data_IF_819594732736
#
_entry.id   IF_819594732736
#
_cell.length_a   1.000
_cell.length_b   1.000
_cell.length_c   1.000
_cell.angle_alpha   90.00
_cell.angle_beta   90.00
_cell.angle_gamma   90.00
#
_symmetry.space_group_name_H-M   'P 1'
#
loop_
_entity.id
_entity.type
_entity.pdbx_description
1 polymer ?
#
# COMPACT_ATOMS: atom_id res chain seq x y z
N UNK A 1 -34.74 -6.94 45.56
CA UNK A 1 -35.65 -6.48 44.23
C UNK A 1 -35.07 -5.69 43.23
N UNK A 2 -34.35 -4.37 43.67
CA UNK A 2 -33.68 -3.08 43.14
C UNK A 2 -32.40 -3.78 42.27
N UNK A 3 -31.39 -4.80 43.19
CA UNK A 3 -30.35 -5.20 42.71
C UNK A 3 -30.59 -6.20 41.26
N UNK A 4 -32.05 -6.73 41.59
CA UNK A 4 -31.54 -7.77 41.00
C UNK A 4 -32.25 -6.99 39.47
N UNK A 5 -33.17 -6.07 39.04
CA UNK A 5 -33.41 -5.36 37.98
C UNK A 5 -32.41 -4.84 37.59
N UNK A 6 -31.42 -4.48 38.22
CA UNK A 6 -30.35 -3.88 37.47
C UNK A 6 -29.31 -4.58 36.92
N UNK A 7 -29.14 -5.48 37.33
CA UNK A 7 -28.68 -7.05 36.71
C UNK A 7 -29.05 -7.52 35.41
N UNK A 8 -30.42 -7.56 35.28
CA UNK A 8 -31.68 -7.65 34.31
C UNK A 8 -31.32 -6.64 33.14
N UNK A 9 -31.61 -5.40 33.78
CA UNK A 9 -31.60 -4.38 32.59
C UNK A 9 -29.56 -4.24 31.69
N UNK A 10 -28.59 -4.71 32.85
CA UNK A 10 -27.04 -5.08 32.51
C UNK A 10 -27.29 -6.19 31.28
N UNK A 11 -28.13 -7.09 31.52
CA UNK A 11 -27.89 -8.30 30.50
C UNK A 11 -28.80 -7.83 28.76
N UNK A 12 -29.89 -7.34 29.60
CA UNK A 12 -30.84 -6.75 28.38
C UNK A 12 -29.73 -5.96 27.73
N UNK A 13 -29.07 -4.82 27.95
CA UNK A 13 -28.25 -3.83 27.28
C UNK A 13 -27.15 -4.49 26.20
N UNK A 14 -26.73 -6.06 26.83
CA UNK A 14 -25.48 -6.40 26.44
C UNK A 14 -25.91 -7.57 25.57
N UNK A 15 -27.37 -7.96 25.54
CA UNK A 15 -27.99 -8.91 24.90
C UNK A 15 -28.33 -8.18 23.26
N UNK A 16 -28.33 -7.06 23.34
CA UNK A 16 -28.89 -5.85 22.25
C UNK A 16 -28.05 -5.48 21.39
N UNK A 17 -26.30 -5.36 21.95
CA UNK A 17 -25.47 -5.10 21.19
C UNK A 17 -24.90 -6.67 20.36
N UNK A 18 -25.44 -7.55 20.98
CA UNK A 18 -25.00 -9.34 20.14
C UNK A 18 -25.66 -8.77 18.55
N UNK A 19 -26.27 -8.20 17.96
CA UNK A 19 -27.00 -8.01 16.75
C UNK A 19 -26.32 -7.61 15.54
N UNK A 20 -24.81 -8.06 15.62
CA UNK A 20 -23.57 -7.24 15.10
C UNK A 20 -23.92 -7.50 13.63
N UNK A 21 -24.47 -7.25 12.87
CA UNK A 21 -24.68 -7.49 11.46
C UNK A 21 -23.66 -7.56 10.58
N UNK A 22 -23.64 -8.96 10.41
CA UNK A 22 -22.17 -9.11 9.17
C UNK A 22 -22.36 -7.76 8.26
N UNK A 23 -21.44 -6.47 8.37
CA UNK A 23 -21.08 -5.71 7.18
C UNK A 23 -20.62 -6.81 6.35
N UNK A 24 -21.11 -6.46 5.43
CA UNK A 24 -20.32 -6.64 4.10
C UNK A 24 -18.87 -5.60 3.82
N UNK A 25 -18.28 -5.64 4.03
CA UNK A 25 -16.96 -4.94 4.12
C UNK A 25 -16.20 -4.75 2.49
N UNK A 26 -17.33 -4.24 1.48
CA UNK A 26 -17.00 -4.59 0.25
C UNK A 26 -15.43 -3.19 0.35
N UNK A 27 -14.69 -4.11 -0.19
CA UNK A 27 -13.54 -3.11 0.21
C UNK A 27 -12.91 -2.42 -1.21
N UNK A 28 -12.27 -1.39 -1.41
CA UNK A 28 -11.55 -0.82 -2.41
C UNK A 28 -9.83 -1.07 -2.27
N UNK A 29 -9.65 -1.37 -3.37
CA UNK A 29 -7.52 -1.94 -3.40
C UNK A 29 -7.49 -0.86 -3.95
N UNK A 30 -6.19 -0.07 -3.67
CA UNK A 30 -5.59 0.98 -4.24
C UNK A 30 -4.12 0.81 -4.54
N UNK A 31 -3.42 0.73 -5.51
CA UNK A 31 -1.98 0.46 -5.94
C UNK A 31 -1.43 2.02 -6.86
N UNK A 32 -0.17 2.38 -5.87
CA UNK A 32 0.31 3.26 -6.50
C UNK A 32 2.08 3.35 -6.51
N UNK A 33 2.88 3.37 -7.39
CA UNK A 33 3.67 3.70 -7.61
C UNK A 33 4.51 5.16 -8.26
N UNK A 34 5.44 4.73 -8.04
CA UNK A 34 6.68 6.54 -8.36
C UNK A 34 6.95 6.02 -9.78
N UNK A 35 6.86 6.90 -10.82
CA UNK A 35 7.44 6.61 -12.12
C UNK A 35 8.11 7.98 -12.49
N UNK A 36 9.33 8.53 -12.96
CA UNK A 36 10.15 9.78 -13.01
C UNK A 36 9.27 10.63 -11.77
N UNK A 37 8.54 11.91 -12.29
CA UNK A 37 8.30 12.82 -11.40
C UNK A 37 6.75 12.71 -10.84
N UNK A 38 6.24 11.71 -11.39
CA UNK A 38 4.81 11.24 -11.00
C UNK A 38 4.71 10.53 -9.99
N UNK A 39 3.56 10.32 -9.38
CA UNK A 39 2.55 9.10 -8.69
C UNK A 39 1.93 8.41 -9.94
N UNK A 40 1.57 7.42 -9.80
CA UNK A 40 0.53 6.97 -10.74
C UNK A 40 0.09 6.16 -9.63
N UNK A 41 -1.46 6.01 -9.73
CA UNK A 41 -2.49 5.26 -8.73
C UNK A 41 -3.33 4.74 -9.47
N UNK A 42 -4.01 3.58 -9.31
CA UNK A 42 -4.84 2.99 -10.36
C UNK A 42 -5.80 2.00 -8.57
N UNK A 43 -6.90 1.80 -9.18
CA UNK A 43 -7.86 1.47 -8.00
C UNK A 43 -9.05 0.54 -8.57
N UNK A 44 -9.31 -0.29 -7.99
CA UNK A 44 -10.72 -1.38 -7.96
C UNK A 44 -11.19 -1.76 -7.03
N UNK A 45 -12.64 -2.46 -7.36
CA UNK A 45 -12.96 -3.56 -6.78
C UNK A 45 -12.27 -4.58 -6.11
N UNK A 46 -12.91 -5.49 -5.63
CA UNK A 46 -12.21 -6.90 -5.46
C UNK A 46 -13.06 -7.66 -6.34
N UNK A 47 -13.96 -7.65 -6.94
CA UNK A 47 -14.62 -7.90 -8.22
C UNK A 47 -13.98 -7.78 -9.63
N UNK A 48 -12.72 -6.88 -9.41
CA UNK A 48 -11.92 -6.33 -10.58
C UNK A 48 -12.49 -5.08 -11.25
N UNK A 49 -14.00 -4.57 -10.93
CA UNK A 49 -14.28 -3.59 -11.40
C UNK A 49 -13.46 -2.34 -11.49
N UNK A 50 -13.46 -1.29 -11.74
CA UNK A 50 -12.67 -0.06 -11.87
C UNK A 50 -12.98 1.30 -10.99
N UNK A 51 -12.71 1.83 -9.90
CA UNK A 51 -13.20 2.30 -9.32
C UNK A 51 -13.60 3.90 -9.94
N UNK A 52 -14.64 4.64 -10.60
CA UNK A 52 -15.12 5.73 -11.37
C UNK A 52 -15.02 6.68 -10.47
N UNK A 53 -14.51 8.06 -10.71
CA UNK A 53 -14.95 8.95 -9.71
C UNK A 53 -14.44 8.80 -8.47
N UNK A 54 -13.67 8.07 -7.96
CA UNK A 54 -13.87 7.87 -6.50
C UNK A 54 -12.14 9.05 -6.54
N UNK A 55 -12.40 9.39 -5.05
CA UNK A 55 -11.22 10.71 -4.83
C UNK A 55 -9.86 9.79 -4.32
N UNK A 56 -8.92 10.26 -4.70
CA UNK A 56 -7.35 9.72 -4.34
C UNK A 56 -6.80 11.14 -3.74
N UNK A 57 -6.28 11.25 -2.41
CA UNK A 57 -5.65 12.20 -1.41
C UNK A 57 -4.58 11.49 -1.36
N UNK A 58 -3.39 12.85 -1.57
CA UNK A 58 -1.86 12.24 -1.52
C UNK A 58 -1.77 12.97 -0.10
N UNK A 59 -1.34 12.38 1.05
CA UNK A 59 -1.21 12.73 2.05
C UNK A 59 0.55 12.56 2.67
N UNK A 60 0.82 13.56 3.18
CA UNK A 60 2.04 13.57 4.00
C UNK A 60 2.00 12.60 5.38
N UNK A 61 2.74 11.10 5.76
CA UNK A 61 2.40 10.10 6.55
C UNK A 61 2.65 10.98 7.92
N UNK A 62 3.51 12.09 8.25
CA UNK A 62 3.87 12.28 9.66
C UNK A 62 2.85 13.13 10.03
N UNK A 63 2.50 14.18 9.24
CA UNK A 63 1.82 15.36 9.43
C UNK A 63 0.41 14.90 9.58
N UNK A 64 -0.09 14.46 8.59
CA UNK A 64 -1.42 13.85 7.94
C UNK A 64 -2.08 14.58 6.74
N UNK A 65 -1.23 16.09 6.31
CA UNK A 65 -1.90 16.80 5.93
C UNK A 65 -1.89 16.63 4.47
N UNK A 66 -3.08 16.72 3.25
CA UNK A 66 -3.43 16.59 2.29
C UNK A 66 -2.55 17.64 1.50
N UNK A 67 -1.31 16.87 0.25
CA UNK A 67 -0.74 17.56 -0.21
C UNK A 67 -1.45 17.96 -1.46
N UNK A 68 -2.09 16.56 -1.99
CA UNK A 68 -2.81 16.49 -3.43
C UNK A 68 -3.82 16.14 -3.06
N UNK A 69 -5.20 16.25 -4.18
CA UNK A 69 -6.25 15.61 -4.28
C UNK A 69 -6.89 15.57 -5.71
N UNK A 70 -7.16 14.17 -5.83
CA UNK A 70 -7.31 14.40 -7.50
C UNK A 70 -8.51 13.11 -7.78
N UNK A 71 -9.68 13.11 -8.55
CA UNK A 71 -10.49 12.15 -8.77
C UNK A 71 -10.06 11.04 -10.40
N UNK A 72 -10.21 9.73 -9.65
CA UNK A 72 -10.07 8.90 -10.69
C UNK A 72 -10.65 8.92 -11.71
N UNK A 73 -10.03 8.29 -13.28
CA UNK A 73 -11.01 8.30 -14.20
C UNK A 73 -11.34 7.20 -14.66
N UNK A 74 -12.18 6.87 -15.97
CA UNK A 74 -12.96 5.94 -16.36
C UNK A 74 -12.57 4.35 -16.07
N UNK A 75 -10.85 4.38 -15.88
CA UNK A 75 -10.20 3.27 -16.08
C UNK A 75 -9.36 3.21 -14.08
N UNK A 76 -10.04 3.81 -13.90
CA UNK A 76 -9.48 3.92 -12.15
C UNK A 76 -8.38 4.11 -11.71
N UNK A 77 -7.63 5.09 -13.21
CA UNK A 77 -6.14 5.51 -12.77
C UNK A 77 -6.17 7.12 -12.37
N UNK A 78 -5.33 7.45 -12.00
CA UNK A 78 -5.01 8.80 -11.63
C UNK A 78 -3.97 9.10 -11.24
N UNK A 79 -2.76 10.40 -11.68
CA UNK A 79 -1.52 10.51 -12.12
C UNK A 79 -1.12 12.47 -10.80
N UNK A 80 -0.38 12.27 -10.09
CA UNK A 80 -0.12 13.29 -9.45
C UNK A 80 1.22 13.70 -9.46
N UNK A 81 1.50 15.02 -9.62
CA UNK A 81 3.11 15.46 -9.90
C UNK A 81 3.57 15.05 -8.51
N UNK A 82 5.28 14.87 -8.67
CA UNK A 82 5.68 14.62 -7.28
C UNK A 82 6.10 15.85 -6.65
N UNK A 83 5.77 16.54 -5.35
CA UNK A 83 5.46 17.33 -4.36
C UNK A 83 7.01 17.69 -4.09
N UNK A 84 7.44 18.62 -4.19
CA UNK A 84 8.96 18.92 -4.12
C UNK A 84 9.75 19.15 -2.51
N UNK A 85 8.32 19.10 -1.70
CA UNK A 85 8.25 19.40 0.25
C UNK A 85 8.80 18.38 0.23
N UNK A 86 8.70 17.17 -0.50
CA UNK A 86 8.74 15.99 0.61
C UNK A 86 9.95 15.49 0.60
N UNK A 87 10.95 16.12 -0.33
CA UNK A 87 12.29 15.92 -0.34
C UNK A 87 13.17 17.06 0.36
N UNK A 88 12.61 18.23 0.99
CA UNK A 88 13.06 18.80 2.16
C UNK A 88 12.79 17.65 3.55
N UNK A 89 11.43 17.40 3.68
CA UNK A 89 10.98 16.90 5.10
C UNK A 89 11.23 15.32 5.20
N UNK A 90 11.99 14.93 4.11
CA UNK A 90 12.34 13.41 4.00
C UNK A 90 10.96 12.36 4.45
N UNK A 91 9.78 12.82 4.40
CA UNK A 91 8.52 12.10 4.84
C UNK A 91 8.06 10.85 4.00
N UNK A 92 7.69 9.84 4.49
CA UNK A 92 6.68 8.85 3.39
C UNK A 92 5.45 9.73 3.29
N UNK A 93 4.72 9.06 2.21
CA UNK A 93 3.43 9.42 1.83
C UNK A 93 2.36 8.94 1.81
N UNK A 94 1.18 8.65 2.25
CA UNK A 94 -0.32 8.05 1.78
C UNK A 94 -0.74 8.47 1.27
N UNK A 95 -0.91 7.96 -0.18
CA UNK A 95 -2.14 7.69 -1.02
C UNK A 95 -3.48 6.88 -0.46
N UNK A 96 -4.65 8.05 -0.56
CA UNK A 96 -6.04 7.18 -0.03
C UNK A 96 -6.76 7.27 -0.57
N UNK A 97 -7.93 6.30 -0.99
CA UNK A 97 -8.81 6.15 -1.88
C UNK A 97 -10.20 6.23 -1.64
N UNK A 98 -10.40 6.98 -1.73
CA UNK A 98 -12.62 7.14 -0.83
C UNK A 98 -13.37 7.01 -2.53
N UNK A 99 -13.89 5.95 -2.42
CA UNK A 99 -14.53 5.35 -3.58
C UNK A 99 -15.82 5.68 -3.09
N UNK A 100 -16.37 6.34 -2.19
CA UNK A 100 -17.75 6.53 -2.08
C UNK A 100 -18.10 5.52 -0.75
N UNK A 101 -19.87 6.08 0.24
CA UNK A 101 -20.70 5.04 0.67
C UNK A 101 -19.75 4.31 1.55
N UNK A 102 -18.77 4.49 2.28
CA UNK A 102 -17.55 3.91 3.44
C UNK A 102 -16.57 3.22 2.59
N UNK A 103 -15.98 3.21 1.53
CA UNK A 103 -15.10 2.53 0.57
C UNK A 103 -13.92 3.70 0.93
N UNK A 104 -12.83 3.20 1.56
CA UNK A 104 -11.68 3.37 1.69
C UNK A 104 -11.02 2.47 1.70
N UNK A 105 -9.38 2.90 1.30
CA UNK A 105 -8.12 1.93 1.84
C UNK A 105 -7.08 2.77 1.05
N UNK A 106 -6.10 2.59 1.74
CA UNK A 106 -4.65 3.75 1.68
C UNK A 106 -3.28 2.78 1.11
N UNK A 107 -2.26 3.85 0.99
CA UNK A 107 -0.93 2.95 0.17
C UNK A 107 0.25 3.81 0.63
N UNK A 108 0.72 3.04 1.66
CA UNK A 108 2.19 3.57 1.57
C UNK A 108 3.11 3.99 0.95
N UNK A 109 3.31 5.05 0.64
CA UNK A 109 5.12 5.81 -0.31
C UNK A 109 5.71 5.76 0.51
N UNK A 110 7.02 4.68 0.19
CA UNK A 110 7.73 5.01 1.55
C UNK A 110 9.05 6.13 0.48
N UNK A 111 9.36 6.95 1.73
CA UNK A 111 10.51 8.21 1.22
C UNK A 111 11.54 7.72 -0.17
N UNK A 112 12.09 6.50 0.85
CA UNK A 112 13.35 5.92 -0.25
C UNK A 112 12.25 5.79 -1.71
N UNK A 113 11.55 5.08 -2.30
CA UNK A 113 11.14 5.34 -3.73
C UNK A 113 11.07 6.58 -4.39
N UNK A 114 10.76 7.49 -3.79
CA UNK A 114 10.58 9.02 -3.94
C UNK A 114 12.30 9.50 -4.40
N UNK A 115 13.05 9.09 -3.27
CA UNK A 115 14.57 9.41 -3.39
C UNK A 115 14.91 8.62 -4.90
N UNK A 116 14.90 7.45 -5.10
CA UNK A 116 15.52 6.74 -5.80
C UNK A 116 15.55 7.32 -7.39
N UNK A 117 13.74 7.98 -7.77
CA UNK A 117 13.45 8.44 -8.96
C UNK A 117 13.86 9.78 -9.12
N UNK A 118 14.49 10.68 -8.28
CA UNK A 118 15.34 11.69 -7.93
C UNK A 118 16.38 12.12 -8.81
N UNK A 119 17.69 10.59 -8.15
CA UNK A 119 18.47 10.30 -8.54
C UNK A 119 19.18 9.83 -10.28
N UNK A 120 17.83 9.27 -11.19
CA UNK A 120 18.25 8.90 -12.26
C UNK A 120 18.41 9.94 -13.18
N UNK A 121 18.08 11.46 -12.48
CA UNK A 121 18.06 12.55 -13.59
C UNK A 121 19.07 13.00 -14.11
N UNK A 122 20.48 12.06 -13.61
CA UNK A 122 21.95 12.42 -14.03
C UNK A 122 22.27 11.12 -15.15
N UNK A 123 22.76 11.31 -16.59
CA UNK A 123 23.34 10.36 -16.67
C UNK A 123 24.53 9.84 -16.59
N UNK A 124 25.30 9.42 -15.27
CA UNK A 124 25.75 9.18 -15.56
C UNK A 124 26.55 7.73 -15.46
N UNK A 125 27.00 7.03 -16.74
CA UNK A 125 27.67 6.29 -16.82
C UNK A 125 29.16 5.90 -16.15
N UNK A 126 28.68 4.52 -15.04
CA UNK A 126 29.49 3.85 -14.22
C UNK A 126 29.03 2.95 -13.68
N UNK A 127 28.97 1.28 -14.69
CA UNK A 127 29.37 0.13 -14.66
C UNK A 127 30.84 0.72 -13.64
N UNK A 128 31.08 0.03 -12.90
CA UNK A 128 32.35 -0.32 -11.56
C UNK A 128 31.55 -1.25 -10.58
N UNK A 129 31.83 -2.57 -11.07
CA UNK A 129 32.98 -3.82 -10.83
C UNK A 129 32.98 -4.41 -9.20
N UNK A 130 32.38 -5.00 -8.83
CA UNK A 130 32.47 -6.25 -7.94
C UNK A 130 34.23 -6.75 -7.87
N UNK A 131 34.54 -6.51 -6.25
CA UNK A 131 35.50 -6.78 -5.87
C UNK A 131 36.61 -8.11 -6.82
N UNK A 132 37.93 -7.89 -6.75
CA UNK A 132 38.37 -8.80 -7.47
C UNK A 132 39.16 -9.97 -6.73
N UNK A 133 39.12 -11.36 -7.22
CA UNK A 133 40.29 -12.66 -6.70
C UNK A 133 40.49 -13.58 -7.63
N UNK A 134 41.17 -13.78 -7.59
CA UNK A 134 42.50 -14.33 -9.23
C UNK A 134 42.28 -15.40 -8.97
N UNK A 135 43.04 -16.44 -10.28
CA UNK A 135 43.20 -17.44 -10.52
C UNK A 135 43.59 -17.59 -11.75
N UNK A 136 44.19 -17.75 -12.90
CA UNK A 136 44.76 -18.40 -14.08
C UNK A 136 44.59 -19.59 -14.53
N UNK A 137 44.32 -20.30 -15.26
CA UNK A 137 44.96 -19.84 -16.78
C UNK A 137 44.04 -21.44 -17.90
N UNK A 138 44.69 -21.83 -18.78
CA UNK A 138 43.86 -20.97 -20.21
C UNK A 138 43.62 -22.63 -21.77
N UNK A 139 42.69 -22.40 -22.14
CA UNK A 139 42.40 -22.90 -23.91
C UNK A 139 41.05 -22.07 -23.74
N UNK A 140 40.68 -22.66 -25.39
CA UNK A 140 40.76 -22.97 -26.35
C UNK A 140 40.06 -21.99 -27.68
N UNK A 141 41.00 -21.62 -28.64
CA UNK A 141 40.14 -21.08 -29.71
C UNK A 141 39.21 -21.98 -30.06
N UNK A 142 37.90 -20.88 -31.23
CA UNK A 142 37.94 -20.82 -32.17
C UNK A 142 36.77 -20.21 -33.03
N UNK A 143 36.75 -19.26 -33.64
CA UNK A 143 35.76 -18.88 -34.35
C UNK A 143 35.40 -19.63 -35.74
N UNK A 144 33.99 -19.77 -36.11
CA UNK A 144 33.60 -19.97 -37.61
C UNK A 144 32.48 -18.71 -37.44
N UNK A 145 33.30 -17.99 -38.48
CA UNK A 145 32.44 -16.66 -39.36
C UNK A 145 31.74 -17.66 -40.32
N UNK A 146 30.56 -17.36 -40.38
CA UNK A 146 29.65 -17.41 -41.86
C UNK A 146 28.73 -16.32 -41.71
N UNK A 147 29.07 -15.61 -42.82
CA UNK A 147 28.22 -14.09 -43.23
C UNK A 147 27.14 -14.78 -44.62
N UNK A 148 26.07 -14.45 -44.16
CA UNK A 148 25.43 -13.54 -45.30
C UNK A 148 23.65 -13.21 -45.12
N UNK A 149 23.67 -11.73 -45.36
CA UNK A 149 22.09 -11.21 -45.33
C UNK A 149 20.95 -11.92 -44.52
N UNK A 150 20.54 -10.60 -44.22
CA UNK A 150 19.11 -10.35 -44.24
C UNK A 150 18.50 -8.69 -43.28
N UNK A 151 18.93 -7.84 -44.12
CA UNK A 151 17.99 -7.27 -44.82
C UNK A 151 17.28 -6.20 -43.18
N UNK A 152 17.71 -4.43 -43.26
CA UNK A 152 16.84 -3.84 -42.77
C UNK A 152 15.76 -4.04 -41.39
N UNK A 153 16.33 -4.21 -40.30
CA UNK A 153 14.93 -3.37 -39.11
C UNK A 153 16.06 -3.82 -38.03
N UNK A 154 16.93 -2.65 -37.73
CA UNK A 154 17.29 -2.61 -36.31
C UNK A 154 16.16 -1.56 -35.90
N UNK A 155 15.77 -2.52 -34.45
CA UNK A 155 15.10 -1.21 -33.65
C UNK A 155 15.78 -0.73 -33.10
N UNK A 156 15.26 0.76 -33.35
CA UNK A 156 15.90 1.78 -32.69
C UNK A 156 16.28 1.66 -31.09
N UNK A 157 17.20 2.00 -30.52
CA UNK A 157 17.41 2.00 -28.67
C UNK A 157 16.09 2.23 -27.98
N UNK A 158 15.50 3.36 -28.40
CA UNK A 158 14.03 3.87 -27.95
C UNK A 158 12.81 3.23 -28.21
N UNK A 159 12.40 1.81 -28.94
CA UNK A 159 11.32 0.93 -29.42
C UNK A 159 11.89 -0.44 -28.34
N UNK A 160 13.10 -0.67 -28.39
CA UNK A 160 14.00 -1.57 -27.69
C UNK A 160 13.47 -1.51 -26.27
N UNK A 161 14.08 0.05 -25.83
CA UNK A 161 13.33 0.50 -23.87
C UNK A 161 11.75 0.54 -23.92
N UNK A 162 11.01 0.73 -25.22
CA UNK A 162 9.47 0.86 -24.81
C UNK A 162 9.06 -0.72 -24.58
N UNK A 163 10.00 -1.79 -25.42
CA UNK A 163 9.00 -2.67 -25.32
C UNK A 163 9.38 -3.66 -24.17
N UNK A 164 10.56 -3.07 -23.57
CA UNK A 164 11.07 -3.63 -22.27
C UNK A 164 10.53 -3.15 -21.48
N UNK A 165 9.90 -1.97 -21.49
CA UNK A 165 9.20 -1.42 -20.49
C UNK A 165 7.90 -2.09 -20.24
N UNK A 166 6.86 -2.13 -21.39
CA UNK A 166 5.86 -2.61 -21.18
C UNK A 166 6.19 -3.88 -21.14
N UNK A 167 7.10 -5.22 -21.27
CA UNK A 167 7.08 -6.44 -20.78
C UNK A 167 7.17 -6.43 -19.25
N UNK A 168 7.93 -5.62 -18.94
CA UNK A 168 8.75 -5.33 -17.56
C UNK A 168 7.17 -4.94 -16.92
N UNK A 169 6.23 -3.73 -17.17
CA UNK A 169 5.22 -3.28 -16.40
C UNK A 169 4.04 -4.52 -16.41
N UNK A 170 4.27 -5.29 -17.61
CA UNK A 170 3.10 -6.11 -17.40
C UNK A 170 3.54 -6.85 -16.72
N UNK A 171 4.30 -7.60 -16.35
CA UNK A 171 4.37 -8.82 -15.40
C UNK A 171 4.65 -8.77 -14.18
N UNK A 172 5.13 -6.97 -13.62
CA UNK A 172 5.61 -6.73 -12.26
C UNK A 172 4.47 -6.13 -11.77
N UNK A 173 3.96 -5.83 -12.67
CA UNK A 173 2.25 -5.32 -12.04
C UNK A 173 1.22 -6.46 -11.14
N UNK A 174 1.07 -7.56 -11.63
CA UNK A 174 0.32 -8.92 -11.42
C UNK A 174 1.03 -9.11 -10.22
N UNK A 175 2.36 -9.14 -10.10
CA UNK A 175 3.05 -9.65 -8.59
C UNK A 175 2.68 -8.60 -7.31
N UNK A 176 3.08 -7.37 -7.88
CA UNK A 176 2.82 -6.02 -7.16
C UNK A 176 1.12 -6.33 -6.62
N UNK A 177 0.29 -6.23 -7.25
CA UNK A 177 -0.98 -6.42 -6.67
C UNK A 177 -0.81 -7.57 -5.87
N UNK A 178 -0.73 -9.37 -6.17
CA UNK A 178 -0.43 -9.96 -5.12
C UNK A 178 0.12 -9.57 -3.70
N UNK A 179 0.97 -8.98 -3.80
CA UNK A 179 1.95 -8.35 -2.82
C UNK A 179 1.20 -7.04 -1.91
N UNK A 180 0.21 -6.58 -2.48
CA UNK A 180 -0.98 -5.52 -2.02
C UNK A 180 -1.73 -6.25 -0.67
N UNK A 181 -2.37 -7.57 -1.86
CA UNK A 181 -3.04 -8.20 -1.20
C UNK A 181 -2.58 -9.24 0.56
N UNK A 182 -1.25 -9.17 0.16
CA UNK A 182 -0.67 -9.85 1.58
C UNK A 182 -0.67 -8.89 2.79
N UNK A 183 -0.39 -7.49 2.50
CA UNK A 183 0.09 -6.27 2.98
C UNK A 183 -0.67 -5.80 4.13
N UNK A 184 -1.77 -6.83 4.18
CA UNK A 184 -3.14 -6.63 4.92
C UNK A 184 -3.45 -6.62 6.83
N UNK A 185 -2.84 -6.50 7.03
CA UNK A 185 -3.24 -5.99 8.58
C UNK A 185 -4.58 -6.48 9.26
N UNK A 186 -4.75 -8.12 9.10
CA UNK A 186 -5.78 -8.64 9.58
C UNK A 186 -6.18 -8.26 11.00
N UNK A 187 -7.20 -7.93 11.48
CA UNK A 187 -7.63 -7.65 12.62
C UNK A 187 -7.03 -8.97 13.14
N UNK A 188 -6.72 -9.21 14.04
CA UNK A 188 -6.60 -10.61 14.66
C UNK A 188 -7.56 -10.89 16.18
N UNK A 189 -7.93 -11.73 16.36
CA UNK A 189 -8.97 -12.21 16.93
C UNK A 189 -8.25 -11.07 18.71
N UNK A 190 -6.72 -11.49 18.80
CA UNK A 190 -5.57 -10.74 19.76
C UNK A 190 -6.30 -9.38 19.61
N UNK A 191 -6.54 -8.77 18.96
CA UNK A 191 -6.62 -7.16 19.09
C UNK A 191 -8.19 -6.99 19.87
N UNK A 192 -9.35 -7.97 19.54
CA UNK A 192 -10.41 -8.21 19.65
C UNK A 192 -10.76 -8.57 21.48
N UNK A 193 -9.92 -9.82 21.63
CA UNK A 193 -9.82 -9.99 22.89
C UNK A 193 -8.93 -9.16 23.82
N UNK A 194 -8.13 -8.47 23.57
CA UNK A 194 -7.34 -7.51 24.31
C UNK A 194 -8.11 -6.26 24.49
N UNK A 195 -9.25 -5.73 23.23
CA UNK A 195 -10.12 -4.76 23.78
C UNK A 195 -11.18 -5.14 24.68
N UNK A 196 -11.35 -6.11 24.60
CA UNK A 196 -12.63 -7.10 25.76
C UNK A 196 -12.34 -6.99 26.95
N UNK A 197 -10.93 -7.55 26.88
CA UNK A 197 -10.23 -7.79 28.27
C UNK A 197 -10.02 -6.55 29.28
N UNK A 198 -9.26 -5.23 28.52
CA UNK A 198 -9.14 -4.09 29.03
C UNK A 198 -10.46 -3.26 29.69
N UNK A 199 -11.38 -3.57 29.01
CA UNK A 199 -12.93 -2.84 29.34
C UNK A 199 -13.38 -3.91 30.31
N UNK A 200 -13.02 -4.77 30.71
CA UNK A 200 -13.49 -5.82 32.16
C UNK A 200 -12.34 -5.73 33.19
N UNK A 201 -11.63 -5.64 32.39
CA UNK A 201 -10.44 -5.26 33.85
C UNK A 201 -10.65 -3.59 33.95
N UNK A 202 -10.90 -3.02 33.64
CA UNK A 202 -10.66 -1.72 34.21
C UNK A 202 -12.68 -1.60 35.42
N UNK A 203 -13.62 -2.27 34.52
CA UNK A 203 -14.66 -2.14 35.19
C UNK A 203 -14.46 -2.95 36.47
N UNK A 204 -13.92 -3.96 36.73
CA UNK A 204 -13.75 -4.89 37.69
C UNK A 204 -13.03 -4.29 38.68
N UNK A 205 -11.76 -3.20 38.23
CA UNK A 205 -11.20 -2.12 39.43
C UNK A 205 -12.48 -1.65 39.66
N UNK A 206 -13.09 -1.26 39.23
CA UNK A 206 -14.22 0.19 39.52
C UNK A 206 -15.10 -0.19 40.23
N UNK A 207 -15.59 -1.99 39.84
CA UNK A 207 -16.48 -2.70 40.88
C UNK A 207 -15.95 -2.66 42.55
N UNK A 208 -14.65 -3.16 42.25
CA UNK A 208 -14.11 -3.66 43.55
C UNK A 208 -13.56 -2.39 44.91
N UNK A 209 -13.39 -1.11 43.88
CA UNK A 209 -13.12 -0.01 45.20
C UNK A 209 -14.76 0.81 45.63
N UNK A 210 -15.94 0.49 44.60
CA UNK A 210 -17.19 0.78 44.52
C UNK A 210 -18.01 -0.79 45.30
N UNK A 211 -17.52 -1.42 45.38
CA UNK A 211 -17.97 -2.59 46.31
C UNK A 211 -17.72 -2.49 48.07
N UNK A 212 -16.57 -1.58 48.25
CA UNK A 212 -15.66 -1.02 49.53
C UNK A 212 -15.98 -0.22 50.03
N UNK A 213 -17.02 0.81 49.41
CA UNK A 213 -17.17 2.46 49.76
C UNK A 213 -18.71 1.87 49.94
N UNK A 214 -19.34 1.23 50.48
CA UNK A 214 -20.41 0.40 50.48
C UNK A 214 -20.52 0.03 51.79
N UNK A 215 -19.85 -0.34 52.66
CA UNK A 215 -19.51 -0.94 53.86
C UNK A 215 -18.85 0.09 55.02
N UNK A 216 -19.23 1.52 54.81
CA UNK A 216 -19.23 2.45 55.92
C UNK A 216 -20.33 2.97 56.04
#
# INVERSE_FOLDING_TARGET
MKKINIFLTFILIFGIWGTLSKSSAHRVNIFCWVEGQKIYCESKYPSGEKVKKGTVNIKDLTTGKIIASKTTDNKGKVDFDLPKQVFTNKHDLEAEILAGMGHRNTWKIPFKELQEQNDIKTPSATSKTSTSSSSVLPWDTTIPANSKNLSANSPSCEEIEQIIDKVLTKRLNPIMEKLTLLQEKKITLQDIFSGIGYIFGLMGIALYFMSKNKNE
#
